data_IF_172275237697
#
_entry.id   IF_172275237697
#
_cell.length_a   1.000
_cell.length_b   1.000
_cell.length_c   1.000
_cell.angle_alpha   90.00
_cell.angle_beta   90.00
_cell.angle_gamma   90.00
#
_symmetry.space_group_name_H-M   'P 1'
#
loop_
_entity.id
_entity.type
_entity.pdbx_description
1 polymer ?
#
# COMPACT_ATOMS: atom_id res chain seq x y z
N UNK A 1 5.08 -17.06 5.89
CA UNK A 1 4.81 -15.95 6.73
C UNK A 1 3.80 -16.44 8.20
N UNK A 2 3.72 -15.56 9.13
CA UNK A 2 3.52 -16.33 10.14
C UNK A 2 4.15 -16.79 11.78
N UNK A 3 3.59 -16.95 12.51
CA UNK A 3 2.39 -17.26 12.83
C UNK A 3 1.28 -15.90 12.79
N UNK A 4 -0.06 -16.40 12.19
CA UNK A 4 -1.54 -15.78 12.47
C UNK A 4 -2.38 -16.14 13.23
N UNK A 5 -3.02 -15.36 13.76
CA UNK A 5 -4.82 -16.07 14.43
C UNK A 5 -4.92 -17.28 13.45
N UNK A 6 -4.97 -18.30 14.07
CA UNK A 6 -6.04 -19.50 13.25
C UNK A 6 -7.50 -19.51 12.65
N UNK A 7 -7.79 -19.81 10.92
CA UNK A 7 -8.53 -19.59 10.42
C UNK A 7 -9.13 -20.83 9.91
N UNK A 8 -9.83 -21.55 10.33
CA UNK A 8 -9.98 -23.29 9.40
C UNK A 8 -9.06 -23.89 9.93
N UNK A 9 -7.99 -23.82 11.07
CA UNK A 9 -7.04 -24.63 11.16
C UNK A 9 -5.85 -24.17 10.19
N UNK A 10 -5.61 -23.34 9.98
CA UNK A 10 -4.45 -22.15 8.97
C UNK A 10 -3.82 -21.15 9.83
N UNK A 11 -2.56 -21.13 9.52
CA UNK A 11 -2.03 -20.40 11.01
C UNK A 11 -0.30 -19.90 9.86
N UNK A 12 -0.50 -20.07 8.83
CA UNK A 12 0.60 -19.84 8.18
C UNK A 12 0.17 -19.30 6.46
N UNK A 13 1.11 -18.67 6.11
CA UNK A 13 1.28 -18.38 4.76
C UNK A 13 2.38 -18.69 4.33
N UNK A 14 2.28 -19.21 2.75
CA UNK A 14 3.10 -19.51 2.41
C UNK A 14 3.57 -18.74 0.73
N UNK A 15 4.35 -18.60 0.52
CA UNK A 15 4.19 -16.93 -0.80
C UNK A 15 5.55 -17.33 -1.38
N UNK A 16 5.04 -17.11 -2.82
CA UNK A 16 6.41 -16.96 -3.69
C UNK A 16 5.80 -15.56 -4.48
N UNK A 17 7.22 -15.21 -4.93
CA UNK A 17 6.59 -13.73 -5.78
C UNK A 17 7.74 -13.71 -7.07
N UNK A 18 7.32 -14.17 -7.94
CA UNK A 18 8.18 -13.89 -9.29
C UNK A 18 8.89 -12.36 -8.97
N UNK A 19 9.89 -12.36 -9.41
CA UNK A 19 10.85 -11.68 -9.01
C UNK A 19 10.20 -10.52 -10.72
N UNK A 20 10.53 -10.71 -11.56
CA UNK A 20 10.04 -9.66 -13.19
C UNK A 20 8.72 -9.15 -13.03
N UNK A 21 8.22 -10.52 -13.07
CA UNK A 21 6.52 -10.28 -13.58
C UNK A 21 5.76 -9.85 -12.08
N UNK A 22 6.47 -9.77 -10.96
CA UNK A 22 5.78 -9.76 -9.79
C UNK A 22 4.27 -10.66 -9.26
N UNK A 23 4.28 -11.62 -10.54
CA UNK A 23 3.51 -12.20 -10.13
C UNK A 23 3.61 -13.37 -8.83
N UNK A 24 2.29 -13.28 -8.12
CA UNK A 24 2.21 -13.45 -7.01
C UNK A 24 1.91 -15.07 -7.09
N UNK A 25 2.40 -15.91 -6.36
CA UNK A 25 2.00 -17.63 -5.72
C UNK A 25 1.31 -17.81 -4.04
N UNK A 26 0.55 -17.66 -3.77
CA UNK A 26 0.61 -17.92 -2.34
C UNK A 26 -0.70 -19.27 -1.61
N UNK A 27 0.04 -19.57 -1.05
CA UNK A 27 -1.01 -20.89 -0.33
C UNK A 27 -1.00 -20.77 1.48
N UNK A 28 -2.37 -20.98 1.87
CA UNK A 28 -2.46 -20.86 3.62
C UNK A 28 -1.69 -22.45 3.89
N UNK A 29 -1.18 -22.23 5.22
CA UNK A 29 -0.49 -23.51 5.55
C UNK A 29 -1.26 -24.07 7.03
N UNK A 30 -1.54 -25.34 7.54
CA UNK A 30 -1.12 -25.55 9.12
C UNK A 30 0.10 -25.26 9.82
N UNK A 31 1.18 -25.34 9.15
CA UNK A 31 2.58 -25.23 9.60
C UNK A 31 3.10 -25.47 8.26
N UNK A 32 4.36 -24.63 9.00
CA UNK A 32 5.77 -24.40 8.25
C UNK A 32 6.81 -25.25 7.61
N UNK A 33 6.39 -26.33 7.70
CA UNK A 33 7.51 -27.80 7.93
C UNK A 33 7.93 -27.56 6.32
N UNK A 34 9.39 -28.41 6.73
CA UNK A 34 10.13 -28.22 5.30
C UNK A 34 9.02 -29.38 3.75
N UNK A 35 8.30 -30.24 4.64
CA UNK A 35 7.59 -31.24 3.33
C UNK A 35 6.35 -30.16 2.48
N UNK A 36 5.87 -29.13 3.30
CA UNK A 36 4.88 -28.43 2.77
C UNK A 36 5.57 -27.34 1.89
N UNK A 37 6.78 -26.70 2.00
CA UNK A 37 7.22 -25.63 1.23
C UNK A 37 8.08 -26.37 0.16
N UNK A 38 8.57 -27.98 0.57
CA UNK A 38 8.89 -28.51 -1.18
C UNK A 38 7.89 -28.64 -1.85
N UNK A 39 6.38 -29.07 -1.18
CA UNK A 39 5.23 -29.70 -2.00
C UNK A 39 5.12 -28.48 -2.92
N UNK A 40 4.49 -27.12 -2.22
CA UNK A 40 4.83 -26.00 -2.46
C UNK A 40 5.27 -25.78 -3.90
N UNK A 41 6.28 -25.60 -3.70
CA UNK A 41 7.73 -25.25 -4.81
C UNK A 41 7.09 -26.48 -6.05
N UNK A 42 6.96 -27.47 -5.87
CA UNK A 42 6.84 -28.62 -7.06
C UNK A 42 5.71 -28.44 -7.40
N UNK A 43 4.54 -28.15 -6.71
CA UNK A 43 2.72 -28.16 -7.16
C UNK A 43 2.87 -26.95 -7.92
N UNK A 44 3.09 -25.85 -6.75
CA UNK A 44 2.66 -24.80 -7.15
C UNK A 44 3.42 -23.74 -8.54
N UNK A 45 4.83 -24.14 -8.71
CA UNK A 45 5.77 -23.61 -9.02
C UNK A 45 6.43 -24.48 -10.56
N UNK A 46 6.89 -25.51 -9.64
CA UNK A 46 7.83 -26.15 -11.13
C UNK A 46 7.13 -27.04 -12.42
N UNK A 47 6.09 -27.43 -11.43
CA UNK A 47 4.73 -27.78 -12.56
C UNK A 47 4.72 -27.45 -13.83
N UNK A 48 3.95 -25.83 -13.14
CA UNK A 48 2.87 -25.01 -14.09
C UNK A 48 3.36 -24.17 -14.51
N UNK A 49 4.99 -23.33 -14.00
CA UNK A 49 5.63 -22.12 -14.63
C UNK A 49 7.42 -22.68 -15.15
N UNK A 50 7.60 -24.03 -15.09
CA UNK A 50 9.24 -24.65 -14.95
C UNK A 50 9.58 -24.48 -13.67
N UNK A 51 11.23 -25.33 -13.80
CA UNK A 51 12.18 -24.88 -13.14
C UNK A 51 12.37 -23.13 -13.09
N UNK A 52 12.93 -22.41 -11.82
CA UNK A 52 12.76 -21.11 -11.69
C UNK A 52 14.55 -21.18 -12.00
N UNK A 53 15.12 -19.81 -12.80
CA UNK A 53 16.90 -19.99 -12.47
C UNK A 53 17.10 -19.96 -11.25
N UNK A 54 16.63 -19.33 -10.28
CA UNK A 54 16.95 -19.01 -9.00
C UNK A 54 16.18 -19.13 -7.78
N UNK A 55 16.12 -19.51 -6.82
CA UNK A 55 15.11 -19.18 -5.64
C UNK A 55 15.88 -18.55 -4.36
N UNK A 56 14.99 -17.27 -4.07
CA UNK A 56 15.34 -16.41 -3.29
C UNK A 56 14.94 -16.64 -2.27
N UNK A 57 15.61 -17.13 -0.90
CA UNK A 57 14.56 -17.28 0.59
C UNK A 57 15.50 -16.26 1.31
N UNK A 58 14.54 -15.71 2.19
CA UNK A 58 15.49 -15.01 3.51
C UNK A 58 16.12 -16.02 4.86
N UNK A 59 16.84 -16.91 3.87
CA UNK A 59 17.62 -17.78 5.29
C UNK A 59 16.81 -18.59 5.95
N UNK A 60 15.73 -18.25 6.52
CA UNK A 60 15.18 -19.27 7.17
C UNK A 60 15.27 -20.63 7.47
N UNK A 61 15.91 -21.40 8.99
CA UNK A 61 15.87 -22.64 9.13
C UNK A 61 15.43 -23.53 8.35
N UNK A 62 13.93 -23.25 8.05
CA UNK A 62 13.50 -24.33 7.11
C UNK A 62 13.88 -24.12 5.99
N UNK A 63 14.87 -23.86 5.07
CA UNK A 63 15.51 -23.50 3.55
C UNK A 63 16.17 -24.05 3.42
N UNK A 64 17.36 -23.94 4.89
CA UNK A 64 18.84 -24.27 5.16
C UNK A 64 18.37 -26.03 5.63
N UNK A 65 18.09 -26.53 5.08
CA UNK A 65 18.19 -28.03 5.22
C UNK A 65 18.96 -29.08 4.39
N UNK A 66 19.18 -30.45 4.76
CA UNK A 66 19.71 -31.47 3.90
C UNK A 66 18.64 -31.34 2.73
N UNK A 67 17.47 -31.59 3.01
CA UNK A 67 16.63 -32.14 1.82
C UNK A 67 16.64 -31.14 0.69
N UNK A 68 16.11 -29.79 1.28
CA UNK A 68 16.08 -28.55 0.54
C UNK A 68 17.32 -28.39 -0.13
N UNK A 69 18.39 -28.51 0.16
CA UNK A 69 19.63 -28.75 -0.58
C UNK A 69 19.77 -29.64 -1.25
N UNK A 70 19.26 -30.89 -1.08
CA UNK A 70 18.73 -32.01 -2.44
C UNK A 70 18.32 -31.87 -3.39
N UNK A 71 16.52 -31.16 -2.82
CA UNK A 71 16.22 -30.83 -3.84
C UNK A 71 16.71 -29.86 -5.05
N UNK A 72 17.07 -28.82 -4.28
CA UNK A 72 17.65 -27.67 -5.22
C UNK A 72 19.31 -28.63 -6.20
N UNK A 73 19.68 -29.33 -5.51
CA UNK A 73 20.91 -29.76 -6.26
C UNK A 73 20.15 -31.12 -7.55
N UNK A 74 18.85 -31.74 -7.12
CA UNK A 74 18.58 -32.00 -8.38
C UNK A 74 17.73 -31.49 -9.43
N UNK A 75 17.75 -30.08 -9.19
CA UNK A 75 16.69 -29.25 -10.41
C UNK A 75 17.73 -28.04 -10.34
N UNK A 76 19.12 -28.20 -10.49
CA UNK A 76 20.23 -27.56 -10.64
C UNK A 76 20.20 -26.26 -10.00
N UNK A 77 19.74 -25.78 -8.99
CA UNK A 77 19.30 -24.45 -8.39
C UNK A 77 20.68 -24.37 -7.64
N UNK A 78 21.65 -24.94 -7.04
CA UNK A 78 22.53 -25.05 -6.32
C UNK A 78 24.21 -23.99 -6.33
N UNK A 79 24.01 -23.45 -7.75
CA UNK A 79 25.51 -23.00 -8.15
C UNK A 79 25.76 -21.62 -8.79
N UNK A 80 24.99 -20.87 -7.32
CA UNK A 80 24.33 -19.65 -8.52
C UNK A 80 24.55 -18.60 -7.46
N UNK A 81 25.53 -18.37 -7.16
CA UNK A 81 25.79 -17.00 -6.20
C UNK A 81 26.28 -16.02 -7.37
N UNK A 82 26.33 -15.92 -7.88
CA UNK A 82 26.17 -14.89 -9.30
C UNK A 82 25.02 -14.68 -9.89
N UNK A 83 24.34 -15.43 -10.26
CA UNK A 83 22.96 -15.29 -10.49
C UNK A 83 22.05 -14.07 -8.80
N UNK A 84 22.23 -14.91 -7.94
CA UNK A 84 21.98 -13.86 -6.58
C UNK A 84 22.36 -12.64 -6.52
N UNK A 85 23.58 -12.32 -6.68
CA UNK A 85 24.19 -10.98 -6.85
C UNK A 85 23.60 -10.30 -8.19
N UNK A 86 23.72 -10.64 -9.32
CA UNK A 86 23.20 -10.44 -10.45
C UNK A 86 21.89 -9.89 -9.71
N UNK A 87 20.63 -10.68 -9.25
CA UNK A 87 19.29 -10.44 -9.07
C UNK A 87 19.03 -9.36 -8.13
N UNK A 88 20.10 -9.11 -7.25
CA UNK A 88 20.11 -8.01 -6.16
C UNK A 88 20.32 -6.89 -6.73
N UNK A 89 21.65 -6.83 -7.60
CA UNK A 89 21.66 -5.85 -8.55
C UNK A 89 21.00 -5.15 -9.76
N UNK A 90 20.06 -6.17 -9.93
CA UNK A 90 18.82 -5.68 -11.07
C UNK A 90 17.53 -5.13 -9.82
N UNK A 91 17.59 -5.94 -8.84
CA UNK A 91 16.64 -5.23 -8.20
C UNK A 91 16.78 -4.02 -7.73
N UNK A 92 17.84 -3.50 -7.13
CA UNK A 92 18.31 -2.10 -6.91
C UNK A 92 18.12 -1.30 -7.99
N UNK A 93 18.67 -1.64 -9.59
CA UNK A 93 18.42 -0.75 -10.52
C UNK A 93 17.19 -0.61 -10.59
N UNK A 94 16.32 -1.83 -10.99
CA UNK A 94 14.22 -1.50 -10.94
C UNK A 94 13.71 -0.38 -9.97
N UNK A 95 14.04 -0.75 -8.65
CA UNK A 95 13.52 -0.01 -7.67
C UNK A 95 14.25 1.64 -7.84
N UNK A 96 15.48 1.79 -8.28
CA UNK A 96 15.88 3.53 -8.51
C UNK A 96 15.39 3.61 -9.80
N UNK A 97 14.52 3.16 -10.35
CA UNK A 97 14.42 3.15 -12.14
C UNK A 97 12.70 3.90 -11.72
N UNK A 98 12.04 2.67 -10.86
CA UNK A 98 10.62 3.20 -10.78
C UNK A 98 10.88 4.41 -9.61
N UNK A 99 11.32 4.19 -8.71
CA UNK A 99 11.40 5.68 -7.66
C UNK A 99 11.85 6.95 -8.69
N UNK A 100 13.03 6.92 -9.51
CA UNK A 100 12.76 8.26 -10.59
C UNK A 100 11.85 8.51 -11.39
N UNK A 101 11.23 7.69 -11.50
CA UNK A 101 9.99 7.76 -12.46
C UNK A 101 8.45 8.84 -11.62
N UNK A 102 8.78 7.49 -10.40
CA UNK A 102 7.70 8.08 -9.42
C UNK A 102 8.01 10.12 -9.40
N UNK A 103 9.45 9.98 -8.99
CA UNK A 103 9.87 11.11 -8.30
C UNK A 103 9.33 12.50 -9.50
N UNK A 104 9.30 11.77 -10.61
CA UNK A 104 9.64 12.81 -11.72
C UNK A 104 7.92 13.07 -12.11
N UNK A 105 6.92 12.44 -11.71
CA UNK A 105 5.95 12.56 -12.13
C UNK A 105 4.88 13.20 -10.46
N UNK A 106 5.92 13.42 -9.80
CA UNK A 106 4.89 14.37 -8.37
C UNK A 106 5.11 15.95 -8.79
N UNK A 107 3.54 16.21 -8.68
CA UNK A 107 3.35 17.67 -9.57
C UNK A 107 4.14 18.51 -8.15
N UNK A 108 4.90 19.39 -8.37
CA UNK A 108 5.00 20.10 -7.47
C UNK A 108 4.14 21.37 -7.33
N UNK A 109 3.51 21.56 -6.08
CA UNK A 109 2.45 22.20 -5.70
C UNK A 109 3.35 23.56 -4.67
N UNK A 110 3.10 24.81 -5.48
CA UNK A 110 3.67 25.98 -4.83
C UNK A 110 2.66 26.37 -3.53
N UNK A 111 2.68 26.55 -2.56
CA UNK A 111 2.06 27.20 -1.95
C UNK A 111 2.47 28.69 -1.01
N UNK A 112 2.03 29.43 -0.93
CA UNK A 112 2.11 31.11 -0.82
C UNK A 112 1.17 31.61 0.85
N UNK A 113 2.15 32.10 1.11
CA UNK A 113 1.24 33.34 2.72
C UNK A 113 -0.10 33.33 2.72
N UNK A 114 -0.85 32.83 3.68
CA UNK A 114 -2.23 33.15 3.35
C UNK A 114 -3.09 32.13 3.08
N UNK A 115 -2.79 31.38 1.64
CA UNK A 115 -3.84 30.97 1.10
C UNK A 115 -4.29 29.62 2.28
N UNK A 116 -5.65 29.54 1.92
CA UNK A 116 -6.52 28.29 2.61
C UNK A 116 -6.06 26.81 2.11
N UNK A 117 -5.97 25.95 3.19
CA UNK A 117 -5.16 24.35 2.71
C UNK A 117 -6.52 23.06 3.42
N UNK A 118 -6.21 22.36 2.98
CA UNK A 118 -6.78 21.08 3.54
C UNK A 118 -5.42 20.33 3.78
N UNK A 119 -5.66 19.56 5.09
CA UNK A 119 -4.77 18.42 5.45
C UNK A 119 -4.91 17.61 5.47
N UNK A 120 -4.11 16.46 5.58
CA UNK A 120 -4.37 14.68 5.00
C UNK A 120 -3.71 14.06 6.87
N UNK A 121 -5.06 13.68 7.26
CA UNK A 121 -4.64 13.30 8.09
C UNK A 121 -4.77 11.60 8.17
N UNK A 122 -3.55 11.57 8.71
CA UNK A 122 -2.87 10.35 7.99
C UNK A 122 -2.92 8.58 9.20
N UNK A 123 -3.96 9.67 10.46
CA UNK A 123 -4.15 8.44 11.49
C UNK A 123 -5.20 8.15 11.41
N UNK A 124 -6.40 8.57 10.14
CA UNK A 124 -7.50 7.81 9.63
C UNK A 124 -7.21 6.09 8.68
N UNK A 125 -7.20 5.25 9.65
CA UNK A 125 -6.23 4.48 8.26
C UNK A 125 -7.39 3.33 8.69
N UNK A 126 -8.10 2.95 9.44
CA UNK A 126 -9.67 2.19 9.85
C UNK A 126 -10.59 2.31 10.35
N UNK A 127 -11.55 3.19 9.70
CA UNK A 127 -13.27 3.72 9.60
C UNK A 127 -13.46 2.98 8.75
N UNK A 128 -14.20 1.93 8.56
CA UNK A 128 -15.08 0.99 7.89
C UNK A 128 -16.59 2.31 7.72
N UNK A 129 -16.14 3.16 7.61
CA UNK A 129 -17.58 4.34 7.13
C UNK A 129 -17.26 4.90 6.09
N UNK A 130 -17.53 5.01 4.78
CA UNK A 130 -17.24 4.97 3.26
C UNK A 130 -17.17 6.34 2.73
N UNK A 131 -17.77 7.32 3.47
CA UNK A 131 -18.05 8.84 3.61
C UNK A 131 -16.86 9.72 4.36
N UNK A 132 -16.44 8.90 5.48
CA UNK A 132 -15.69 9.78 5.47
C UNK A 132 -14.85 10.93 5.14
N UNK A 133 -14.19 12.32 4.95
CA UNK A 133 -13.19 12.94 4.47
C UNK A 133 -11.67 12.59 5.22
N UNK A 134 -10.59 12.53 4.64
CA UNK A 134 -9.59 12.37 5.46
C UNK A 134 -8.55 13.47 5.42
N UNK A 135 -9.60 14.88 4.90
CA UNK A 135 -9.05 15.89 5.11
C UNK A 135 -9.48 16.83 5.73
N UNK A 136 -8.72 17.20 7.14
CA UNK A 136 -9.06 18.24 7.88
C UNK A 136 -8.72 19.81 7.54
N UNK A 137 -9.37 20.67 8.13
CA UNK A 137 -9.60 21.97 7.84
C UNK A 137 -10.37 22.88 7.02
N UNK A 138 -10.86 23.60 6.69
CA UNK A 138 -9.07 24.62 6.21
C UNK A 138 -8.32 25.55 7.12
N UNK A 139 -7.69 25.51 7.15
CA UNK A 139 -6.16 25.62 7.68
C UNK A 139 -5.27 27.00 6.52
N UNK A 140 -4.53 27.97 7.32
CA UNK A 140 -4.53 29.06 6.80
C UNK A 140 -2.74 29.19 6.73
N UNK A 141 -2.06 28.85 5.82
CA UNK A 141 -0.51 28.99 5.37
C UNK A 141 -0.24 30.47 5.95
N UNK A 142 0.82 30.42 7.39
CA UNK A 142 1.36 31.42 7.89
C UNK A 142 2.74 31.82 7.52
N UNK A 143 3.61 30.46 7.24
CA UNK A 143 4.80 30.17 6.68
C UNK A 143 5.30 29.06 5.66
N UNK A 144 6.05 29.23 4.61
CA UNK A 144 6.67 28.57 4.02
C UNK A 144 8.19 28.33 4.10
N UNK A 145 8.66 27.54 4.40
CA UNK A 145 10.35 27.15 4.64
C UNK A 145 10.69 26.66 3.43
N UNK A 146 11.96 26.71 3.26
CA UNK A 146 12.63 25.76 2.60
C UNK A 146 12.46 24.42 3.03
N UNK A 147 12.08 23.47 1.75
CA UNK A 147 12.36 22.15 1.81
C UNK A 147 10.87 21.61 1.65
N UNK A 148 10.06 22.30 1.29
CA UNK A 148 8.30 21.83 1.52
C UNK A 148 7.86 21.73 3.29
N UNK A 149 8.47 22.30 4.07
CA UNK A 149 7.39 22.57 5.83
C UNK A 149 6.99 23.59 5.28
N UNK A 150 5.78 23.39 6.07
CA UNK A 150 4.64 24.65 6.02
C UNK A 150 4.36 24.59 7.39
N UNK A 151 4.07 25.53 7.67
CA UNK A 151 3.37 26.34 8.97
C UNK A 151 1.77 26.86 8.93
N UNK A 152 1.25 25.61 9.24
CA UNK A 152 -0.42 26.06 9.37
C UNK A 152 -0.70 26.63 10.37
N UNK A 153 -1.92 27.35 10.17
CA UNK A 153 -2.72 28.23 11.26
C UNK A 153 -4.38 27.84 11.56
N UNK A 154 -4.60 27.15 12.85
CA UNK A 154 -6.09 27.05 12.43
C UNK A 154 -6.56 28.42 13.36
N UNK A 155 -7.39 28.61 12.23
CA UNK A 155 -8.50 30.14 12.63
C UNK A 155 -9.29 30.15 14.01
N UNK A 156 -9.77 28.79 14.30
CA UNK A 156 -10.41 28.99 15.29
C UNK A 156 -9.90 28.83 16.73
N UNK A 157 -8.79 27.94 16.41
CA UNK A 157 -7.66 27.77 17.81
C UNK A 157 -6.88 28.55 18.15
N UNK A 158 -6.71 29.43 16.82
CA UNK A 158 -5.28 30.30 16.95
C UNK A 158 -3.72 29.62 16.88
N UNK A 159 -4.13 28.26 16.99
CA UNK A 159 -2.50 27.49 16.97
C UNK A 159 -2.34 26.78 15.68
N UNK A 160 -0.50 27.22 15.98
CA UNK A 160 0.04 26.70 14.59
C UNK A 160 0.83 25.69 14.59
N UNK A 161 0.69 25.07 13.79
CA UNK A 161 1.85 23.98 13.48
C UNK A 161 2.54 23.77 12.37
N UNK A 162 3.18 22.62 12.33
CA UNK A 162 4.44 22.71 10.64
C UNK A 162 3.96 21.13 10.18
N UNK A 163 3.22 21.22 8.72
CA UNK A 163 2.98 19.97 8.13
C UNK A 163 4.31 20.00 6.82
N UNK A 164 4.48 18.85 6.70
CA UNK A 164 4.93 18.52 5.05
C UNK A 164 3.66 18.85 3.97
N UNK A 165 4.67 20.29 3.41
CA UNK A 165 3.90 20.25 2.07
C UNK A 165 3.26 18.95 1.06
N UNK A 166 3.41 18.03 0.88
CA UNK A 166 2.69 16.97 0.75
C UNK A 166 1.70 16.43 1.30
N UNK A 167 1.44 16.63 1.83
CA UNK A 167 -0.06 16.51 3.33
C UNK A 167 -0.69 17.09 2.83
N UNK A 168 -1.18 18.57 2.16
CA UNK A 168 -1.80 19.63 1.97
C UNK A 168 -2.21 19.29 0.58
N UNK A 169 -3.24 20.34 0.45
CA UNK A 169 -3.71 20.68 -0.67
C UNK A 169 -4.60 22.18 -0.74
N UNK A 170 -4.64 23.01 -1.78
CA UNK A 170 -5.36 23.69 -1.66
C UNK A 170 -6.91 23.49 -1.24
N UNK A 171 -7.55 24.43 -0.48
CA UNK A 171 -8.57 24.65 -0.28
C UNK A 171 -9.54 25.54 -1.51
N UNK A 172 -10.18 24.89 -2.46
CA UNK A 172 -11.12 25.81 -3.01
C UNK A 172 -12.33 25.99 -2.66
N UNK A 173 -12.90 27.03 -2.01
CA UNK A 173 -14.37 27.64 -1.64
C UNK A 173 -14.85 27.75 -2.79
N UNK A 174 -16.24 26.96 -2.99
CA UNK A 174 -17.07 27.09 -4.02
C UNK A 174 -18.08 28.63 -4.31
N UNK A 175 -18.25 28.37 -5.19
CA UNK A 175 -19.06 29.52 -5.82
C UNK A 175 -19.70 30.41 -4.66
N UNK A 176 -19.98 31.41 -4.22
CA UNK A 176 -20.89 31.94 -3.53
C UNK A 176 -22.25 31.62 -3.91
N UNK A 177 -23.02 30.72 -3.28
CA UNK A 177 -24.57 30.74 -3.59
C UNK A 177 -24.85 32.28 -3.95
N UNK A 178 -25.28 31.95 -5.50
CA UNK A 178 -25.77 33.32 -6.07
C UNK A 178 -27.30 33.18 -5.50
N UNK A 179 -27.51 34.55 -4.91
CA UNK A 179 -28.96 34.73 -4.70
C UNK A 179 -30.25 34.58 -5.16
N UNK A 180 -30.24 33.84 -6.51
CA UNK A 180 -31.27 33.91 -7.37
C UNK A 180 -31.41 32.02 -6.96
N UNK A 181 -32.72 32.01 -6.47
CA UNK A 181 -33.27 30.86 -6.88
C UNK A 181 -32.69 29.31 -5.85
N UNK A 182 -32.05 28.91 -5.01
CA UNK A 182 -31.92 27.62 -4.21
C UNK A 182 -33.58 27.22 -4.14
N UNK A 183 -33.93 26.35 -5.38
CA UNK A 183 -35.04 25.31 -5.16
C UNK A 183 -34.82 24.09 -4.11
N UNK A 184 -34.94 24.45 -3.08
CA UNK A 184 -34.69 23.41 -2.18
C UNK A 184 -35.49 22.44 -2.27
N UNK A 185 -35.13 21.23 -3.30
CA UNK A 185 -35.64 20.12 -3.45
C UNK A 185 -36.06 18.88 -2.03
N UNK A 186 -37.02 18.88 -1.18
CA UNK A 186 -37.03 18.50 0.27
C UNK A 186 -37.48 16.66 -1.25
N UNK A 187 -37.08 16.28 -0.68
CA UNK A 187 -37.11 14.94 -0.85
C UNK A 187 -38.02 13.70 0.36
N UNK A 188 -39.28 14.09 -0.02
CA UNK A 188 -39.95 13.35 1.13
C UNK A 188 -39.72 11.68 0.82
N UNK A 189 -40.05 11.11 1.76
CA UNK A 189 -39.62 9.56 1.73
C UNK A 189 -40.99 9.16 1.66
N UNK A 190 -40.84 7.84 0.32
CA UNK A 190 -42.05 7.68 -0.26
C UNK A 190 -42.68 7.01 1.07
N UNK A 191 -44.01 6.92 0.95
CA UNK A 191 -44.98 6.82 1.71
C UNK A 191 -45.01 4.90 1.54
N UNK A 192 -44.58 3.59 2.44
CA UNK A 192 -44.98 2.78 2.28
C UNK A 192 -46.61 2.03 1.52
N UNK A 193 -46.50 1.11 0.91
CA UNK A 193 -48.20 1.04 0.37
C UNK A 193 -48.83 0.20 1.36
N UNK A 194 -50.11 1.06 1.24
CA UNK A 194 -51.07 0.72 2.61
C UNK A 194 -51.34 -0.94 2.40
N UNK A 195 -51.36 -1.53 2.90
CA UNK A 195 -51.39 -3.14 3.64
C UNK A 195 -52.99 -2.98 3.91
N UNK A 196 -53.85 -2.70 3.35
CA UNK A 196 -55.08 -3.06 3.50
C UNK A 196 -55.31 -4.62 3.28
N UNK A 197 -56.53 -5.27 3.85
CA UNK A 197 -56.56 -6.63 3.89
C UNK A 197 -57.15 -7.29 2.96
#
# INVERSE_FOLDING_TARGET
MGPFPVSNGYSYILLAVDYVSRWVEAIATKTNDLKVVVDFLKSNIFYRFGVPKALISDQGSHFYNKSMSSLLHKYGLQELDELRLEAYENSRIYKQKVKKLHDQQILRKEFRVGQKVLMFNSYLKLIAVKLRSRWDGPFVITNVFPYSAIELKDEHTNSTFQVNGHQIKQYHKGPAPITGNMETISLMEPTPPDDTP
#
